data_IF_296348458300
#
_entry.id   IF_296348458300
#
_cell.length_a   1.000
_cell.length_b   1.000
_cell.length_c   1.000
_cell.angle_alpha   90.00
_cell.angle_beta   90.00
_cell.angle_gamma   90.00
#
_symmetry.space_group_name_H-M   'P 1'
#
loop_
_entity.id
_entity.type
_entity.pdbx_description
1 polymer ?
#
# COMPACT_ATOMS: atom_id res chain seq x y z
N UNK A 1 14.47 4.04 79.15
CA UNK A 1 13.82 5.16 79.16
C UNK A 1 13.77 5.59 77.69
N UNK A 2 12.35 5.93 76.93
CA UNK A 2 12.23 5.85 75.72
C UNK A 2 12.69 5.35 74.24
N UNK A 3 11.82 4.36 74.45
CA UNK A 3 10.78 4.23 73.21
C UNK A 3 11.29 4.41 71.49
N UNK A 4 10.91 3.00 70.94
CA UNK A 4 10.78 2.36 69.63
C UNK A 4 10.84 3.66 68.62
N UNK A 5 11.84 3.25 67.92
CA UNK A 5 11.65 4.33 66.51
C UNK A 5 11.31 2.47 65.39
N UNK A 6 10.06 2.05 64.67
CA UNK A 6 9.39 1.20 63.89
C UNK A 6 9.78 2.54 63.21
N UNK A 7 10.40 2.01 62.13
CA UNK A 7 10.28 2.54 60.24
C UNK A 7 10.84 1.54 59.21
N UNK A 8 9.59 0.29 59.47
CA UNK A 8 9.57 -0.89 58.68
C UNK A 8 9.65 0.02 57.36
N UNK A 9 10.40 0.47 56.54
CA UNK A 9 10.34 1.31 54.90
C UNK A 9 9.97 0.02 53.99
N UNK A 10 8.62 -0.45 53.84
CA UNK A 10 8.37 -1.21 52.58
C UNK A 10 9.04 -0.45 51.32
N UNK A 11 10.16 -0.70 50.46
CA UNK A 11 9.89 -0.36 49.48
C UNK A 11 10.74 -1.86 48.45
N UNK A 12 9.58 -2.20 47.65
CA UNK A 12 9.42 -3.37 46.98
C UNK A 12 9.53 -2.87 45.63
N UNK A 13 10.07 -3.36 44.96
CA UNK A 13 10.91 -2.89 43.52
C UNK A 13 11.52 -4.42 43.28
N UNK A 14 11.48 -5.10 42.90
CA UNK A 14 11.17 -6.55 42.17
C UNK A 14 11.21 -5.84 40.81
N UNK A 15 12.31 -5.94 39.85
CA UNK A 15 12.70 -5.85 38.90
C UNK A 15 13.15 -7.13 38.05
N UNK A 16 12.38 -8.06 37.81
CA UNK A 16 12.66 -9.46 37.32
C UNK A 16 12.76 -8.61 35.71
N UNK A 17 13.87 -8.69 35.40
CA UNK A 17 14.02 -8.93 33.67
C UNK A 17 14.29 -10.17 33.09
N UNK A 18 12.98 -10.67 32.59
CA UNK A 18 12.67 -11.14 31.63
C UNK A 18 11.64 -10.66 30.79
N UNK A 19 11.49 -11.14 29.43
CA UNK A 19 11.17 -10.81 28.40
C UNK A 19 11.42 -9.93 27.34
N UNK A 20 12.56 -9.47 26.42
CA UNK A 20 12.04 -11.15 25.41
C UNK A 20 13.10 -10.35 24.00
N UNK A 21 13.49 -10.74 23.15
CA UNK A 21 14.17 -10.26 22.37
C UNK A 21 12.89 -10.68 21.29
N UNK A 22 12.40 -9.84 20.86
CA UNK A 22 11.27 -9.82 19.97
C UNK A 22 12.15 -10.34 18.64
N UNK A 23 12.16 -10.98 18.09
CA UNK A 23 12.14 -11.43 16.55
C UNK A 23 11.58 -10.30 15.95
N UNK A 24 11.58 -8.89 15.65
CA UNK A 24 10.89 -8.22 14.64
C UNK A 24 11.38 -9.31 13.08
N UNK A 25 10.76 -10.00 12.92
CA UNK A 25 10.95 -10.65 11.76
C UNK A 25 10.06 -9.79 10.89
N UNK A 26 10.85 -8.67 10.46
CA UNK A 26 10.48 -7.65 9.36
C UNK A 26 10.35 -8.58 7.97
N UNK A 27 8.99 -9.36 8.06
CA UNK A 27 8.64 -9.73 6.49
C UNK A 27 8.57 -8.42 5.44
N UNK A 28 9.64 -8.24 5.24
CA UNK A 28 10.12 -7.73 4.08
C UNK A 28 9.70 -8.32 2.98
N UNK A 29 8.81 -8.11 2.40
CA UNK A 29 8.22 -8.76 1.33
C UNK A 29 9.00 -8.60 0.22
N UNK A 30 10.00 -8.83 -0.53
CA UNK A 30 10.64 -8.75 -1.93
C UNK A 30 10.15 -7.75 -2.52
N UNK A 31 10.71 -6.77 -3.30
CA UNK A 31 10.23 -5.94 -4.03
C UNK A 31 9.55 -6.80 -4.95
N UNK A 32 8.34 -6.65 -5.53
CA UNK A 32 8.07 -7.29 -7.26
C UNK A 32 9.09 -6.42 -8.27
N UNK A 33 9.83 -7.25 -8.14
CA UNK A 33 10.71 -6.41 -9.44
C UNK A 33 9.86 -6.03 -10.79
N UNK A 34 9.96 -5.29 -10.89
CA UNK A 34 9.09 -4.50 -12.13
C UNK A 34 10.73 -4.03 -12.67
N UNK A 35 10.18 -4.45 -14.22
CA UNK A 35 11.56 -4.34 -15.18
C UNK A 35 10.55 -2.76 -15.93
N UNK A 36 11.65 -1.96 -15.70
CA UNK A 36 11.10 -0.94 -17.13
C UNK A 36 12.14 -0.90 -17.96
N UNK A 37 11.11 -1.07 -19.26
CA UNK A 37 11.86 -1.32 -20.60
C UNK A 37 11.22 -0.95 -21.91
N UNK A 38 11.46 0.14 -23.01
CA UNK A 38 11.16 0.57 -24.00
C UNK A 38 9.62 0.83 -23.62
N UNK A 39 9.28 1.97 -22.58
CA UNK A 39 8.07 2.96 -22.28
C UNK A 39 7.31 1.81 -21.35
N UNK A 40 7.73 0.30 -20.90
CA UNK A 40 6.68 -0.25 -20.34
C UNK A 40 7.17 -0.44 -18.77
N UNK A 41 6.47 -0.37 -18.09
CA UNK A 41 6.54 -1.21 -16.43
C UNK A 41 5.77 -2.70 -16.71
N UNK A 42 7.17 -3.29 -16.94
CA UNK A 42 6.63 -4.67 -16.78
C UNK A 42 6.91 -5.51 -15.05
N UNK A 43 5.14 -6.35 -14.70
CA UNK A 43 4.84 -6.57 -13.93
C UNK A 43 4.85 -8.68 -13.76
N UNK A 44 5.85 -9.33 -12.99
CA UNK A 44 5.37 -10.41 -13.84
C UNK A 44 3.46 -11.52 -13.22
N UNK A 45 2.69 -11.56 -13.92
CA UNK A 45 1.40 -11.93 -13.73
C UNK A 45 1.22 -12.43 -12.20
N UNK A 46 1.91 -13.73 -12.62
CA UNK A 46 1.98 -14.65 -10.95
C UNK A 46 2.43 -13.90 -9.73
N UNK A 47 2.94 -12.56 -9.63
CA UNK A 47 3.50 -12.00 -8.40
C UNK A 47 2.00 -11.08 -7.94
N UNK A 48 1.44 -11.29 -8.70
CA UNK A 48 -0.21 -10.76 -8.34
C UNK A 48 -1.21 -11.15 -7.51
N UNK A 49 -1.45 -10.78 -6.83
CA UNK A 49 -1.83 -11.55 -5.29
C UNK A 49 -3.28 -10.52 -5.24
N UNK A 50 -4.42 -11.27 -4.19
CA UNK A 50 -5.50 -10.87 -3.63
C UNK A 50 -4.80 -9.94 -2.89
N UNK A 51 -3.54 -9.29 -2.32
CA UNK A 51 -3.25 -8.18 -1.67
C UNK A 51 -2.89 -7.71 -2.56
N UNK A 52 -3.27 -6.03 -1.95
CA UNK A 52 -2.72 -4.85 -2.65
C UNK A 52 -0.98 -4.65 -2.90
N UNK A 53 -0.84 -4.55 -3.76
CA UNK A 53 0.64 -4.53 -4.10
C UNK A 53 0.99 -3.25 -4.57
N UNK A 54 1.66 -2.13 -3.80
CA UNK A 54 2.20 -0.62 -4.41
C UNK A 54 3.39 -0.56 -4.87
N UNK A 55 3.36 0.28 -5.87
CA UNK A 55 4.87 0.44 -6.71
C UNK A 55 5.53 2.21 -7.00
N UNK A 56 6.16 2.12 -6.90
CA UNK A 56 6.62 3.53 -7.32
C UNK A 56 7.35 3.89 -8.49
N UNK A 57 7.06 5.03 -9.14
CA UNK A 57 7.58 5.08 -10.62
C UNK A 57 8.06 6.73 -10.43
N UNK A 58 9.39 7.21 -10.90
CA UNK A 58 10.29 8.48 -10.71
C UNK A 58 9.66 8.78 -12.49
N UNK A 59 8.38 10.08 -11.92
CA UNK A 59 7.58 10.42 -13.13
C UNK A 59 8.37 12.32 -13.06
N UNK A 60 9.48 12.57 -13.52
CA UNK A 60 10.55 13.09 -13.74
C UNK A 60 10.70 14.12 -11.91
N UNK A 61 11.19 13.51 -11.28
CA UNK A 61 10.72 13.98 -9.77
C UNK A 61 9.51 14.02 -8.81
N UNK A 62 8.65 13.53 -9.63
CA UNK A 62 6.98 13.40 -9.07
C UNK A 62 7.34 11.52 -8.16
N UNK A 63 7.28 11.29 -7.50
CA UNK A 63 7.35 9.44 -6.98
C UNK A 63 5.79 9.45 -6.84
N UNK A 64 5.35 8.78 -8.07
CA UNK A 64 4.04 8.44 -8.11
C UNK A 64 3.74 7.03 -7.82
N UNK A 65 3.25 6.82 -6.76
CA UNK A 65 2.77 5.75 -6.13
C UNK A 65 1.42 4.87 -7.35
N UNK A 66 1.41 3.35 -7.75
CA UNK A 66 0.50 3.02 -7.71
C UNK A 66 0.23 1.66 -7.47
N UNK A 67 -0.69 0.80 -8.09
CA UNK A 67 -1.11 -0.52 -7.20
C UNK A 67 -1.28 -1.28 -8.07
N UNK A 68 -1.22 -2.80 -8.35
CA UNK A 68 -1.81 -3.84 -8.74
C UNK A 68 -2.79 -4.74 -7.30
N UNK A 69 -3.42 -5.72 -8.28
CA UNK A 69 -4.42 -6.35 -7.21
C UNK A 69 -5.27 -7.17 -8.02
N UNK A 70 -5.47 -8.80 -7.68
CA UNK A 70 -6.18 -9.39 -8.20
C UNK A 70 -7.52 -9.40 -7.60
N UNK A 71 -8.75 -8.95 -8.08
CA UNK A 71 -9.89 -9.33 -7.85
C UNK A 71 -10.80 -10.53 -7.44
N UNK A 72 -11.68 -10.39 -6.99
CA UNK A 72 -12.20 -12.07 -6.39
C UNK A 72 -12.52 -12.96 -7.85
N UNK A 73 -13.05 -12.24 -8.94
CA UNK A 73 -12.86 -13.07 -10.41
C UNK A 73 -11.87 -13.13 -11.00
N UNK A 74 -10.49 -12.85 -10.49
CA UNK A 74 -9.69 -13.57 -10.46
C UNK A 74 -8.92 -12.65 -11.69
N UNK A 75 -9.25 -11.26 -11.90
CA UNK A 75 -8.64 -10.69 -13.08
C UNK A 75 -7.86 -9.42 -12.37
N UNK A 76 -6.62 -8.93 -13.24
CA UNK A 76 -6.34 -8.12 -12.21
C UNK A 76 -6.88 -6.33 -12.73
N UNK A 77 -6.12 -5.84 -11.29
CA UNK A 77 -7.00 -4.73 -11.38
C UNK A 77 -5.70 -3.71 -11.15
N UNK A 78 -5.92 -2.66 -12.22
CA UNK A 78 -4.31 -1.20 -11.54
C UNK A 78 -4.96 -0.07 -11.58
N UNK A 79 -4.65 0.60 -10.72
CA UNK A 79 -5.02 2.20 -10.58
C UNK A 79 -3.87 2.34 -9.15
N UNK A 80 -3.70 4.47 -9.70
CA UNK A 80 -3.49 5.17 -9.02
C UNK A 80 -3.31 5.46 -7.63
N UNK A 81 -2.36 5.17 -6.58
CA UNK A 81 -2.41 4.91 -4.98
C UNK A 81 -3.12 6.80 -4.73
N UNK A 82 -4.10 6.97 -5.55
CA UNK A 82 -4.31 8.13 -5.75
C UNK A 82 -5.79 8.42 -6.02
N UNK A 83 -6.59 9.60 -5.77
CA UNK A 83 -7.94 9.86 -6.77
C UNK A 83 -7.90 11.71 -7.06
N UNK A 84 -8.39 11.71 -8.31
CA UNK A 84 -8.46 13.14 -8.55
C UNK A 84 -9.11 14.16 -8.01
N UNK A 85 -9.65 13.84 -6.69
CA UNK A 85 -10.15 14.69 -5.54
C UNK A 85 -9.27 14.97 -4.35
N UNK A 86 -8.87 14.13 -4.05
CA UNK A 86 -8.18 13.83 -2.56
C UNK A 86 -6.68 14.34 -2.71
N UNK A 87 -5.98 13.49 -4.36
CA UNK A 87 -4.27 13.52 -4.77
C UNK A 87 -3.75 12.34 -4.23
N UNK A 88 -2.86 11.96 -3.95
CA UNK A 88 -2.23 11.01 -3.88
C UNK A 88 -1.42 10.90 -1.72
N UNK A 89 -1.73 11.85 -1.46
CA UNK A 89 -0.77 12.39 -0.15
C UNK A 89 -0.71 11.23 0.96
N UNK A 90 -2.22 10.35 0.90
CA UNK A 90 -2.46 9.73 1.99
C UNK A 90 -2.34 8.05 1.28
N UNK A 91 -2.70 8.40 -0.20
CA UNK A 91 -3.39 6.69 -0.83
C UNK A 91 -4.59 5.82 -0.37
N UNK A 92 -4.69 4.91 -0.64
CA UNK A 92 -5.34 3.57 -0.30
C UNK A 92 -5.03 2.60 0.72
N UNK A 93 -5.65 2.02 1.34
CA UNK A 93 -5.21 0.46 1.90
C UNK A 93 -6.65 -0.16 1.46
N UNK A 94 -5.86 -1.42 1.57
CA UNK A 94 -6.98 -2.75 1.62
C UNK A 94 -8.06 -3.22 2.84
N UNK A 95 -9.28 -3.19 2.50
CA UNK A 95 -10.08 -3.46 3.67
C UNK A 95 -10.81 -5.20 3.47
N UNK A 96 -10.17 -6.01 3.41
CA UNK A 96 -10.84 -7.70 2.85
C UNK A 96 -10.97 -7.00 1.32
N UNK A 97 -12.10 -7.16 0.94
CA UNK A 97 -12.04 -7.44 -0.44
C UNK A 97 -12.80 -5.98 -0.97
N UNK A 98 -12.38 -4.80 -0.05
CA UNK A 98 -12.53 -3.60 -0.26
C UNK A 98 -11.24 -2.78 -0.25
N UNK A 99 -11.41 -1.61 -0.99
CA UNK A 99 -10.62 -0.57 -0.75
C UNK A 99 -10.56 0.54 -0.09
N UNK A 100 -9.49 1.41 0.86
CA UNK A 100 -10.41 2.42 1.23
C UNK A 100 -9.44 3.56 1.35
N UNK A 101 -10.17 4.84 1.36
CA UNK A 101 -9.19 5.98 1.11
C UNK A 101 -8.95 6.51 2.17
N UNK A 102 -6.81 6.34 2.35
CA UNK A 102 -6.82 6.86 4.02
C UNK A 102 -7.18 8.54 4.08
N UNK A 103 -7.47 9.44 3.36
CA UNK A 103 -8.02 10.49 3.21
C UNK A 103 -9.21 10.98 3.77
N UNK A 104 -9.97 10.41 2.92
CA UNK A 104 -11.15 10.88 2.95
C UNK A 104 -12.23 9.87 3.73
N UNK A 105 -11.94 8.58 4.01
CA UNK A 105 -12.74 7.16 4.50
C UNK A 105 -13.53 6.41 3.44
N UNK A 106 -13.74 7.11 2.50
CA UNK A 106 -14.59 6.35 0.98
C UNK A 106 -13.79 4.89 1.19
N UNK A 107 -15.01 3.67 0.74
CA UNK A 107 -14.47 2.65 -0.10
C UNK A 107 -15.06 1.92 -0.68
N UNK A 108 -14.41 0.94 -1.47
CA UNK A 108 -14.74 1.09 -2.73
C UNK A 108 -14.27 -0.65 -3.20
N UNK A 109 -15.12 -1.42 -3.94
CA UNK A 109 -15.28 -2.53 -4.11
C UNK A 109 -14.00 -3.10 -5.04
N UNK A 110 -12.83 -3.78 -4.45
CA UNK A 110 -11.95 -4.09 -5.59
C UNK A 110 -12.66 -4.50 -6.74
N UNK A 111 -13.05 -5.24 -6.91
CA UNK A 111 -13.96 -5.52 -8.47
C UNK A 111 -14.32 -4.71 -8.99
N UNK A 112 -14.84 -3.53 -8.74
CA UNK A 112 -15.28 -2.14 -9.38
C UNK A 112 -14.07 -1.62 -9.98
N UNK A 113 -13.13 -1.83 -9.58
CA UNK A 113 -11.53 -0.92 -10.29
C UNK A 113 -11.35 -1.09 -11.32
N UNK A 114 -11.60 -0.51 -12.71
CA UNK A 114 -11.01 -0.85 -14.03
C UNK A 114 -12.42 -1.01 -14.95
N UNK A 115 -13.01 -1.04 -14.11
CA UNK A 115 -14.95 -1.14 -14.57
C UNK A 115 -15.73 -0.05 -14.19
N UNK A 116 -15.64 0.31 -13.36
CA UNK A 116 -16.24 1.80 -12.70
C UNK A 116 -15.56 2.91 -12.52
N UNK A 117 -14.26 2.58 -12.19
CA UNK A 117 -13.48 4.33 -11.84
C UNK A 117 -12.38 4.60 -12.99
N UNK A 118 -13.29 4.45 -14.51
CA UNK A 118 -12.83 4.98 -15.63
C UNK A 118 -12.46 6.63 -15.43
N UNK A 119 -12.91 7.41 -15.19
CA UNK A 119 -13.07 8.37 -15.03
C UNK A 119 -12.73 9.48 -14.40
N UNK A 120 -12.72 10.59 -14.35
CA UNK A 120 -12.48 11.28 -13.31
C UNK A 120 -13.47 11.33 -11.70
N UNK A 121 -13.05 10.98 -10.91
CA UNK A 121 -13.32 11.21 -9.58
C UNK A 121 -13.02 10.64 -8.55
N UNK A 122 -14.08 10.71 -7.20
CA UNK A 122 -13.41 10.17 -5.93
C UNK A 122 -13.26 8.87 -5.70
N UNK A 123 -11.98 8.39 -6.22
CA UNK A 123 -11.70 6.44 -6.44
C UNK A 123 -10.72 6.40 -6.68
N UNK A 124 -10.13 5.33 -6.20
CA UNK A 124 -8.72 5.13 -7.26
C UNK A 124 -8.75 5.02 -8.58
N UNK A 125 -7.85 6.49 -9.00
CA UNK A 125 -7.80 6.69 -10.30
C UNK A 125 -7.28 5.57 -11.10
N UNK A 126 -8.25 4.70 -12.27
CA UNK A 126 -7.86 4.06 -13.16
C UNK A 126 -6.09 3.64 -13.49
N UNK A 127 -5.43 3.35 -13.99
CA UNK A 127 -4.58 3.26 -14.32
C UNK A 127 -4.45 1.45 -15.83
N UNK A 128 -4.11 2.61 -16.65
CA UNK A 128 -4.74 1.04 -17.48
C UNK A 128 -3.43 0.39 -17.73
N UNK A 129 -3.91 -0.79 -18.25
CA UNK A 129 -2.69 -2.36 -18.70
C UNK A 129 -3.16 -2.97 -19.37
N UNK A 130 -2.77 -3.84 -20.30
CA UNK A 130 -2.11 -5.19 -20.96
C UNK A 130 -2.19 -6.09 -19.82
N UNK A 131 -2.18 -7.61 -20.39
CA UNK A 131 -1.50 -8.45 -20.01
C UNK A 131 -1.11 -9.65 -21.08
N UNK A 132 0.51 -9.87 -21.30
CA UNK A 132 0.86 -10.22 -22.46
C UNK A 132 1.69 -10.87 -21.52
N UNK A 133 2.41 -12.00 -22.47
CA UNK A 133 3.59 -13.22 -22.10
C UNK A 133 3.76 -13.14 -20.89
N UNK A 134 2.25 -13.25 -19.95
CA UNK A 134 2.61 -13.62 -18.53
C UNK A 134 2.78 -12.17 -17.46
N UNK A 135 3.07 -10.89 -18.16
CA UNK A 135 3.01 -10.03 -17.57
C UNK A 135 1.96 -8.76 -17.43
N UNK A 136 1.52 -8.32 -16.25
CA UNK A 136 1.07 -6.78 -16.58
C UNK A 136 2.05 -6.02 -17.54
N UNK A 137 1.24 -5.08 -18.46
CA UNK A 137 2.31 -4.22 -18.95
C UNK A 137 1.45 -2.92 -18.80
N UNK A 138 2.21 -1.50 -18.35
CA UNK A 138 1.83 -0.32 -18.15
C UNK A 138 2.59 0.24 -19.01
N UNK A 139 2.31 1.69 -19.82
CA UNK A 139 2.74 2.53 -20.38
C UNK A 139 2.89 3.59 -19.35
N UNK A 140 4.35 3.77 -19.71
CA UNK A 140 5.07 4.73 -18.31
C UNK A 140 4.81 5.95 -18.87
N UNK A 141 4.21 6.46 -20.21
CA UNK A 141 3.22 7.49 -20.20
C UNK A 141 2.18 8.06 -19.58
N UNK A 142 1.49 6.20 -19.13
CA UNK A 142 0.33 6.65 -18.48
C UNK A 142 0.34 7.03 -17.16
N UNK A 143 1.53 6.39 -15.97
CA UNK A 143 2.04 6.41 -15.10
C UNK A 143 2.08 8.21 -14.95
N UNK A 144 3.14 8.45 -16.17
CA UNK A 144 3.63 10.01 -15.56
C UNK A 144 2.40 11.28 -16.23
N UNK A 145 1.26 10.47 -16.85
CA UNK A 145 0.21 11.52 -17.23
C UNK A 145 -0.65 11.22 -15.78
N UNK A 146 -0.58 10.46 -15.27
CA UNK A 146 -1.42 10.72 -13.71
C UNK A 146 -0.25 11.37 -12.73
N UNK A 147 0.77 11.42 -13.02
CA UNK A 147 2.07 12.43 -12.15
C UNK A 147 1.49 13.91 -11.11
N UNK A 148 0.12 14.36 -11.42
CA UNK A 148 -0.38 15.56 -11.23
C UNK A 148 -1.41 15.43 -10.39
N UNK A 149 -1.52 14.07 -9.60
CA UNK A 149 -2.20 13.42 -8.62
C UNK A 149 -1.57 13.61 -7.20
N UNK A 150 0.02 13.76 -7.20
CA UNK A 150 1.40 13.44 -6.45
C UNK A 150 2.07 14.68 -6.47
N UNK A 151 1.58 16.18 -6.88
CA UNK A 151 2.38 17.11 -6.74
C UNK A 151 1.67 17.63 -5.90
#
# INVERSE_FOLDING_TARGET
>A
MKQKIMVLGLILVAALFIFGCGNESSNSKEPATTTVSAGLVEIPLNSITDKVQKFDYNAKGVTVTYFAVKGSDGKVRTAFDACDVCGGNKGYEQQGTDIACINCGKVFKIDGLGTQNKGYGCWPSYLGHEIKDGKVMIKTSEIEAGAFRFA
#
